data_IF_409794143833
#
_entry.id   IF_409794143833
#
_cell.length_a   1.000
_cell.length_b   1.000
_cell.length_c   1.000
_cell.angle_alpha   90.00
_cell.angle_beta   90.00
_cell.angle_gamma   90.00
#
_symmetry.space_group_name_H-M   'P 1'
#
loop_
_entity.id
_entity.type
_entity.pdbx_description
1 polymer ?
#
# COMPACT_ATOMS: atom_id res chain seq x y z
N UNK A 1 -4.86 -42.62 21.77
CA UNK A 1 -3.37 -42.76 22.31
C UNK A 1 -2.97 -43.19 21.62
N UNK A 2 -1.78 -43.09 21.08
CA UNK A 2 -0.64 -43.15 20.00
C UNK A 2 0.28 -43.71 21.38
N UNK A 3 0.82 -45.21 20.86
CA UNK A 3 1.86 -45.50 22.30
C UNK A 3 3.37 -44.75 21.61
N UNK A 4 3.90 -44.00 22.54
CA UNK A 4 4.97 -43.15 22.29
C UNK A 4 6.61 -44.42 22.21
N UNK A 5 7.15 -44.15 21.26
CA UNK A 5 8.44 -45.48 20.79
C UNK A 5 9.62 -44.09 20.66
N UNK A 6 10.50 -45.02 21.01
CA UNK A 6 11.99 -44.10 20.82
C UNK A 6 11.86 -43.57 19.62
N UNK A 7 11.46 -43.46 18.64
CA UNK A 7 11.49 -43.19 17.42
C UNK A 7 10.52 -41.92 17.05
N UNK A 8 9.31 -41.65 18.04
CA UNK A 8 8.27 -40.72 18.04
C UNK A 8 8.27 -39.78 19.40
N UNK A 9 9.37 -39.97 19.90
CA UNK A 9 9.16 -38.67 21.10
C UNK A 9 9.25 -37.94 21.08
N UNK A 10 10.14 -36.98 19.72
CA UNK A 10 9.81 -35.69 19.84
C UNK A 10 9.30 -35.19 18.23
N UNK A 11 8.69 -34.48 17.85
CA UNK A 11 8.06 -34.01 16.73
C UNK A 11 8.94 -34.00 15.96
N UNK A 12 8.89 -34.32 15.20
CA UNK A 12 9.84 -34.10 13.48
C UNK A 12 9.12 -32.96 13.07
N UNK A 13 9.59 -31.27 12.29
CA UNK A 13 8.94 -30.80 11.96
C UNK A 13 9.46 -30.67 10.28
N UNK A 14 8.61 -30.15 9.08
CA UNK A 14 9.61 -30.54 7.88
C UNK A 14 9.92 -29.28 7.90
N UNK A 15 9.27 -28.11 8.50
CA UNK A 15 9.38 -27.10 8.44
C UNK A 15 9.74 -26.43 10.14
N UNK A 16 10.02 -25.20 10.07
CA UNK A 16 10.44 -24.33 11.29
C UNK A 16 8.59 -24.27 11.64
N UNK A 17 7.78 -24.63 12.94
CA UNK A 17 6.63 -24.25 12.92
C UNK A 17 6.51 -22.61 13.31
N UNK A 18 5.56 -22.42 12.29
CA UNK A 18 5.44 -20.62 12.41
C UNK A 18 5.06 -20.07 14.03
N UNK A 19 6.05 -18.79 14.75
CA UNK A 19 5.17 -18.88 15.98
C UNK A 19 4.38 -17.68 15.77
N UNK A 20 3.36 -17.79 16.93
CA UNK A 20 2.39 -16.51 17.25
C UNK A 20 2.53 -15.25 16.55
N UNK A 21 3.75 -14.81 16.47
CA UNK A 21 4.41 -13.13 16.39
C UNK A 21 4.34 -13.66 14.48
N UNK A 22 4.98 -14.42 14.21
CA UNK A 22 5.44 -14.92 12.58
C UNK A 22 4.20 -14.95 11.80
N UNK A 23 3.02 -15.47 12.66
CA UNK A 23 2.06 -15.35 12.03
C UNK A 23 0.87 -13.70 11.94
N UNK A 24 1.14 -13.04 13.03
CA UNK A 24 0.74 -11.75 13.06
C UNK A 24 1.58 -10.46 12.27
N UNK A 25 2.95 -11.09 12.06
CA UNK A 25 3.49 -10.15 11.17
C UNK A 25 3.28 -10.60 9.65
N UNK A 26 2.90 -11.65 9.02
CA UNK A 26 2.22 -12.38 7.86
C UNK A 26 1.35 -11.47 7.07
N UNK A 27 0.47 -11.62 8.12
CA UNK A 27 -0.84 -11.16 8.11
C UNK A 27 -0.75 -9.43 7.75
N UNK A 28 0.04 -8.51 8.84
CA UNK A 28 0.53 -7.40 8.71
C UNK A 28 1.14 -6.95 7.52
N UNK A 29 1.63 -7.55 7.16
CA UNK A 29 2.55 -7.47 5.40
C UNK A 29 1.52 -7.51 4.62
N UNK A 30 0.99 -8.38 4.54
CA UNK A 30 -0.14 -8.93 3.45
C UNK A 30 -1.32 -7.79 3.23
N UNK A 31 -1.71 -7.42 4.13
CA UNK A 31 -2.69 -6.10 4.25
C UNK A 31 -1.95 -5.05 3.84
N UNK A 32 -0.70 -4.88 3.64
CA UNK A 32 0.19 -3.57 3.56
C UNK A 32 0.07 -3.42 2.01
N UNK A 33 0.86 -5.21 1.34
CA UNK A 33 0.66 -5.49 0.08
C UNK A 33 0.28 -5.05 -0.41
N UNK A 34 -1.79 -5.31 -0.12
CA UNK A 34 -3.18 -5.24 -0.65
C UNK A 34 -3.34 -4.04 -0.95
N UNK A 35 -2.92 -3.23 0.23
CA UNK A 35 -3.44 -1.94 0.12
C UNK A 35 -2.74 -0.87 -1.30
N UNK A 36 -1.17 -1.26 -1.04
CA UNK A 36 -0.48 -1.25 -1.74
C UNK A 36 -0.72 -1.15 -3.57
N UNK A 37 -1.25 -2.40 -3.45
CA UNK A 37 -1.39 -2.75 -4.96
C UNK A 37 -3.30 -1.98 -5.53
N UNK A 38 -4.06 -1.58 -4.30
CA UNK A 38 -4.89 -1.07 -4.48
C UNK A 38 -5.14 0.88 -4.51
N UNK A 39 -3.77 1.16 -4.52
CA UNK A 39 -3.24 2.37 -4.38
C UNK A 39 -2.88 2.64 -5.69
N UNK A 40 -2.19 1.37 -6.50
CA UNK A 40 -1.07 1.88 -7.37
C UNK A 40 -1.83 1.62 -8.35
N UNK A 41 -2.79 0.69 -8.51
CA UNK A 41 -3.89 0.54 -9.66
C UNK A 41 -4.91 2.05 -10.09
N UNK A 42 -5.13 1.69 -8.67
CA UNK A 42 -5.64 3.28 -9.01
C UNK A 42 -4.98 4.67 -9.90
N UNK A 43 -3.91 4.72 -8.95
CA UNK A 43 -2.60 5.75 -9.81
C UNK A 43 -2.68 5.73 -11.37
N UNK A 44 -2.57 4.42 -11.70
CA UNK A 44 -2.42 3.89 -12.79
C UNK A 44 -3.45 5.02 -13.84
N UNK A 45 -4.55 4.15 -13.13
CA UNK A 45 -6.09 4.38 -13.88
C UNK A 45 -5.98 6.02 -14.40
N UNK A 46 -5.44 6.70 -13.34
CA UNK A 46 -5.60 8.44 -13.22
C UNK A 46 -4.48 8.50 -13.70
N UNK A 47 -3.57 8.37 -14.27
CA UNK A 47 -2.25 8.85 -15.32
C UNK A 47 -2.73 8.76 -16.53
N UNK A 48 -3.27 7.26 -16.71
CA UNK A 48 -3.67 6.83 -17.89
C UNK A 48 -4.64 7.90 -18.50
N UNK A 49 -5.66 8.33 -17.55
CA UNK A 49 -6.90 9.17 -17.72
C UNK A 49 -6.51 10.49 -18.02
N UNK A 50 -5.28 11.07 -17.55
CA UNK A 50 -4.22 12.45 -17.79
C UNK A 50 -4.05 12.33 -19.16
N UNK A 51 -2.79 11.35 -19.69
CA UNK A 51 -2.63 10.89 -20.51
C UNK A 51 -3.45 11.17 -21.68
N UNK A 52 -4.53 10.54 -21.52
CA UNK A 52 -5.30 10.48 -22.54
C UNK A 52 -6.55 11.70 -22.61
N UNK A 53 -6.55 12.43 -21.61
CA UNK A 53 -7.04 14.43 -21.90
C UNK A 53 -6.05 15.02 -22.17
N UNK A 54 -4.73 14.82 -21.90
CA UNK A 54 -3.46 15.75 -22.95
C UNK A 54 -3.87 15.03 -24.43
N UNK A 55 -3.50 14.21 -24.55
CA UNK A 55 -3.46 13.49 -25.99
C UNK A 55 -4.26 14.12 -26.86
N UNK A 56 -5.82 13.79 -26.16
CA UNK A 56 -7.07 14.62 -26.97
C UNK A 56 -7.35 16.63 -27.03
N UNK A 57 -6.36 16.93 -26.06
CA UNK A 57 -6.80 18.48 -25.85
C UNK A 57 -5.33 18.81 -26.27
N UNK A 58 -5.72 19.56 -28.00
CA UNK A 58 -4.88 20.46 -28.61
C UNK A 58 -4.13 21.92 -27.23
N UNK A 59 -3.14 22.60 -27.39
CA UNK A 59 -2.56 23.30 -26.44
C UNK A 59 -3.54 24.48 -26.65
N UNK A 60 -4.99 24.58 -26.20
CA UNK A 60 -5.24 25.95 -26.48
C UNK A 60 -4.96 26.82 -25.01
N UNK A 61 -4.14 27.46 -25.15
CA UNK A 61 -3.63 28.33 -24.02
C UNK A 61 -4.51 29.08 -23.34
N UNK A 62 -4.53 28.19 -22.21
CA UNK A 62 -5.10 28.24 -20.56
C UNK A 62 -4.43 29.92 -20.26
N UNK A 63 -5.13 30.84 -20.63
CA UNK A 63 -4.99 32.46 -19.66
C UNK A 63 -4.65 31.40 -18.22
N UNK A 64 -3.57 31.61 -17.57
CA UNK A 64 -3.15 31.08 -15.83
C UNK A 64 -4.43 31.93 -15.03
N UNK A 65 -5.07 31.52 -14.31
CA UNK A 65 -6.18 32.06 -13.19
C UNK A 65 -5.03 32.47 -12.27
N UNK A 66 -4.57 34.11 -12.02
CA UNK A 66 -3.90 34.30 -10.76
C UNK A 66 -4.20 33.42 -9.43
N UNK A 67 -3.27 33.06 -8.89
CA UNK A 67 -2.84 32.66 -8.03
C UNK A 67 -3.41 33.10 -6.66
N UNK A 68 -4.52 32.86 -6.08
CA UNK A 68 -5.05 33.99 -5.15
C UNK A 68 -3.92 33.57 -3.89
N UNK A 69 -2.77 34.19 -3.48
CA UNK A 69 -2.19 34.28 -1.94
C UNK A 69 -3.19 34.57 -0.86
N UNK A 70 -2.89 33.28 0.10
CA UNK A 70 -3.34 33.13 1.90
C UNK A 70 -2.90 34.76 2.08
N UNK A 71 -3.73 35.16 3.15
CA UNK A 71 -3.62 36.05 4.13
C UNK A 71 -2.38 35.62 5.51
N UNK A 72 -1.62 36.38 5.47
CA UNK A 72 -0.78 35.91 6.71
C UNK A 72 -1.88 36.50 8.02
N UNK A 73 -1.58 35.81 8.93
CA UNK A 73 -2.33 35.99 10.24
C UNK A 73 -1.04 36.52 10.63
N UNK A 74 -1.26 37.72 10.96
CA UNK A 74 -0.50 38.88 11.84
C UNK A 74 -1.02 38.18 12.90
N UNK A 75 0.65 37.76 14.17
CA UNK A 75 0.52 37.46 15.49
C UNK A 75 0.43 38.91 15.87
N UNK A 76 -0.40 39.53 16.46
CA UNK A 76 -0.66 40.79 17.37
C UNK A 76 0.53 40.34 19.20
N UNK A 77 1.16 41.40 19.64
CA UNK A 77 1.80 40.98 20.56
C UNK A 77 0.96 41.24 21.71
#
# INVERSE_FOLDING_TARGET
MTKLTKNNLFKVYDSKPETPMDKTTRVVRQMVDEETEQRQAKNSRLRNARLEREANTSPETTVTPARKTRPSRAVSK
#
